data_IF_384628223554
#
_entry.id   IF_384628223554
#
_cell.length_a   1.000
_cell.length_b   1.000
_cell.length_c   1.000
_cell.angle_alpha   90.00
_cell.angle_beta   90.00
_cell.angle_gamma   90.00
#
_symmetry.space_group_name_H-M   'P 1'
#
loop_
_entity.id
_entity.type
_entity.pdbx_description
1 polymer ?
#
# COMPACT_ATOMS: atom_id res chain seq x y z
N UNK A 1 7.54 2.13 1.77
CA UNK A 1 6.46 0.92 2.40
C UNK A 1 7.45 -0.54 2.49
N UNK A 2 7.84 -0.84 1.11
CA UNK A 2 9.06 -2.15 0.96
C UNK A 2 9.83 -2.15 2.14
N UNK A 3 10.82 -0.87 2.68
CA UNK A 3 11.70 -1.17 3.93
C UNK A 3 10.90 -1.38 5.35
N UNK A 4 10.03 -0.73 4.93
CA UNK A 4 9.59 -0.77 6.61
C UNK A 4 8.61 -2.21 6.71
N UNK A 5 8.42 -3.06 5.61
CA UNK A 5 7.73 -4.49 5.63
C UNK A 5 9.47 -5.01 6.24
N UNK A 6 10.60 -4.94 5.60
CA UNK A 6 11.90 -5.45 5.58
C UNK A 6 12.19 -5.56 6.76
N UNK A 7 12.36 -4.21 7.29
CA UNK A 7 12.62 -3.54 9.14
C UNK A 7 11.91 -4.51 9.79
N UNK A 8 10.67 -4.30 9.81
CA UNK A 8 9.73 -5.29 10.73
C UNK A 8 10.25 -6.57 10.44
N UNK A 9 10.50 -7.33 9.71
CA UNK A 9 11.08 -8.57 9.65
C UNK A 9 12.08 -8.76 10.46
N UNK A 10 13.13 -8.25 9.91
CA UNK A 10 14.55 -7.94 10.95
C UNK A 10 14.51 -7.71 12.17
N UNK A 11 14.18 -6.41 12.45
CA UNK A 11 13.70 -6.16 13.93
C UNK A 11 12.99 -6.97 14.95
N UNK A 12 11.54 -6.99 14.70
CA UNK A 12 10.38 -7.07 15.09
C UNK A 12 9.79 -8.17 15.28
N UNK A 13 10.44 -9.10 14.23
CA UNK A 13 10.06 -10.51 14.64
C UNK A 13 11.00 -11.19 15.99
N UNK A 14 9.49 -12.18 16.70
CA UNK A 14 8.40 -12.57 16.25
C UNK A 14 7.20 -11.95 16.89
N UNK A 15 7.24 -10.47 17.32
CA UNK A 15 6.78 -9.87 18.20
C UNK A 15 5.43 -8.66 17.23
N UNK A 16 5.97 -8.84 16.14
CA UNK A 16 5.27 -8.37 14.72
C UNK A 16 4.01 -10.27 14.03
N UNK A 17 3.08 -10.22 14.32
CA UNK A 17 2.48 -11.00 13.31
C UNK A 17 1.89 -10.88 12.15
N UNK A 18 0.64 -10.12 11.87
CA UNK A 18 0.77 -9.42 10.69
C UNK A 18 0.89 -8.24 10.25
N UNK A 19 1.30 -8.17 9.19
CA UNK A 19 1.10 -6.44 8.49
C UNK A 19 0.67 -6.34 7.06
N UNK A 20 -0.30 -5.53 7.00
CA UNK A 20 -1.35 -5.02 5.69
C UNK A 20 -1.13 -3.49 5.42
N UNK A 21 -1.32 -3.81 4.13
CA UNK A 21 -1.89 -2.39 3.92
C UNK A 21 -2.93 -1.97 3.00
N UNK A 22 -3.51 -1.24 3.55
CA UNK A 22 -5.10 -1.25 3.34
C UNK A 22 -5.95 -0.61 2.50
N UNK A 23 -5.43 0.38 1.57
CA UNK A 23 -6.07 1.23 0.67
C UNK A 23 -6.19 1.37 -0.62
N UNK A 24 -6.66 0.26 -1.20
CA UNK A 24 -7.26 0.46 -2.75
C UNK A 24 -7.98 2.42 -2.97
N UNK A 25 -8.01 2.60 -3.85
CA UNK A 25 -8.66 3.95 -3.99
C UNK A 25 -10.31 3.48 -4.45
N UNK A 26 -11.52 4.21 -4.07
CA UNK A 26 -12.07 4.26 -4.53
C UNK A 26 -12.39 5.43 -5.64
N UNK A 27 -12.62 4.32 -6.86
CA UNK A 27 -12.61 5.14 -8.46
C UNK A 27 -13.53 7.25 -8.05
N UNK A 28 -14.35 6.94 -7.07
CA UNK A 28 -15.19 8.59 -6.73
C UNK A 28 -14.18 9.19 -5.81
N UNK A 29 -13.29 8.87 -5.43
CA UNK A 29 -12.53 9.75 -3.91
C UNK A 29 -12.08 10.59 -4.76
N UNK A 30 -12.20 11.85 -4.27
CA UNK A 30 -11.65 13.22 -4.13
C UNK A 30 -10.69 13.46 -3.03
N UNK A 31 -9.76 14.88 -3.17
CA UNK A 31 -8.77 14.99 -2.43
C UNK A 31 -9.96 15.79 -1.07
N UNK A 32 -10.66 15.85 -1.00
CA UNK A 32 -11.97 16.00 0.21
C UNK A 32 -12.22 14.82 0.86
N UNK A 33 -11.96 13.82 0.39
CA UNK A 33 -11.78 12.21 1.19
C UNK A 33 -10.54 12.13 1.56
N UNK A 34 -10.67 11.99 2.57
CA UNK A 34 -9.24 11.85 3.68
C UNK A 34 -8.27 10.46 2.90
N UNK A 35 -8.95 9.48 2.80
CA UNK A 35 -8.89 8.12 2.19
C UNK A 35 -8.01 7.92 1.28
N UNK A 36 -8.07 9.12 0.21
CA UNK A 36 -7.44 9.53 -1.15
C UNK A 36 -5.96 10.04 -0.92
N UNK A 37 -5.47 10.75 0.54
CA UNK A 37 -4.05 10.60 0.87
C UNK A 37 -3.08 9.53 1.28
N UNK A 38 -3.90 8.32 1.62
CA UNK A 38 -3.48 7.39 2.32
C UNK A 38 -3.29 6.18 1.73
N UNK A 39 -4.66 5.85 0.33
CA UNK A 39 -4.31 4.76 -0.62
C UNK A 39 -2.67 4.81 -1.80
N UNK A 40 -2.82 3.51 -1.74
CA UNK A 40 -1.47 3.40 -2.66
C UNK A 40 -2.18 3.35 -4.33
N UNK A 41 -3.13 3.72 -4.28
CA UNK A 41 -3.32 4.15 -6.18
C UNK A 41 -3.91 5.18 -6.50
N UNK A 42 -4.25 5.96 -7.17
CA UNK A 42 -5.27 6.91 -7.85
C UNK A 42 -6.55 6.20 -8.07
N UNK A 43 -7.70 7.33 -7.68
CA UNK A 43 -8.89 6.99 -8.40
C UNK A 43 -8.81 6.51 -9.48
N UNK A 44 -9.20 5.79 -10.46
CA UNK A 44 -9.50 5.54 -11.46
C UNK A 44 -10.26 4.26 -11.76
N UNK A 45 -11.25 4.61 -13.24
CA UNK A 45 -12.19 3.16 -13.62
C UNK A 45 -12.54 3.85 -15.09
N UNK A 46 -12.76 2.84 -16.16
CA UNK A 46 -12.15 1.16 -15.85
C UNK A 46 -10.45 1.42 -15.54
N UNK A 47 -9.71 1.75 -16.15
CA UNK A 47 -8.34 1.65 -15.75
C UNK A 47 -7.71 1.94 -14.27
N UNK A 48 -7.13 1.34 -14.00
CA UNK A 48 -6.38 1.45 -12.64
C UNK A 48 -4.58 2.30 -13.17
N UNK A 49 -4.89 3.16 -12.40
CA UNK A 49 -3.86 3.96 -11.72
C UNK A 49 -3.08 4.06 -10.51
N UNK A 50 -2.03 3.47 -10.50
CA UNK A 50 -0.75 2.65 -9.61
C UNK A 50 0.05 4.09 -9.52
N UNK A 51 0.38 4.43 -7.71
CA UNK A 51 1.30 4.80 -6.97
C UNK A 51 2.52 4.47 -7.17
N UNK A 52 3.56 4.89 -7.08
CA UNK A 52 4.97 4.12 -6.69
C UNK A 52 5.23 3.41 -5.75
N UNK A 53 4.37 3.44 -4.59
CA UNK A 53 4.15 2.68 -3.56
C UNK A 53 3.49 1.20 -4.32
N UNK A 54 2.11 0.96 -4.65
CA UNK A 54 1.92 0.15 -5.43
C UNK A 54 2.81 -0.89 -5.70
N UNK A 55 3.42 -0.63 -7.23
CA UNK A 55 4.06 -0.93 -7.82
C UNK A 55 5.67 -1.63 -7.04
N UNK A 56 6.16 -1.15 -6.49
CA UNK A 56 6.93 -1.55 -5.48
C UNK A 56 7.17 -2.67 -4.70
N UNK A 57 5.33 -2.43 -4.14
CA UNK A 57 4.54 -3.23 -3.07
C UNK A 57 4.68 -4.78 -3.62
N UNK A 58 3.93 -4.72 -5.03
CA UNK A 58 4.06 -5.81 -5.72
C UNK A 58 5.08 -6.39 -6.49
N UNK A 59 5.96 -5.80 -6.59
CA UNK A 59 7.11 -6.41 -7.42
C UNK A 59 8.19 -6.89 -6.23
N UNK A 60 7.43 -6.82 -4.47
CA UNK A 60 8.90 -7.25 -3.83
C UNK A 60 8.67 -8.89 -3.57
N UNK A 61 9.81 -9.69 -3.28
CA UNK A 61 10.10 -11.00 -3.26
C UNK A 61 8.82 -11.82 -2.44
N UNK A 62 8.16 -12.44 -3.02
CA UNK A 62 7.32 -13.34 -2.22
C UNK A 62 7.61 -14.84 -1.77
N UNK A 63 7.83 -14.85 -0.57
CA UNK A 63 8.84 -15.72 0.08
C UNK A 63 7.67 -17.26 0.53
#
# INVERSE_FOLDING_TARGET
LVRAYEYARENWSPWIGLMTVIYIADHDWTPEDEQYWWAITDPGWPELKTRPAYNALKAMPKE
#
